data_IF_977322936451
#
_entry.id   IF_977322936451
#
_cell.length_a   1.000
_cell.length_b   1.000
_cell.length_c   1.000
_cell.angle_alpha   90.00
_cell.angle_beta   90.00
_cell.angle_gamma   90.00
#
_symmetry.space_group_name_H-M   'P 1'
#
loop_
_entity.id
_entity.type
_entity.pdbx_description
1 polymer ?
#
# COMPACT_ATOMS: atom_id res chain seq x y z
N UNK A 1 35.24 -21.37 8.57
CA UNK A 1 35.06 -19.98 8.46
C UNK A 1 34.26 -19.80 7.00
N UNK A 2 32.97 -18.66 7.21
CA UNK A 2 32.69 -18.50 6.05
C UNK A 2 33.07 -17.18 5.09
N UNK A 3 33.43 -17.08 4.45
CA UNK A 3 33.60 -16.18 3.66
C UNK A 3 33.43 -14.63 3.77
N UNK A 4 33.93 -13.59 3.65
CA UNK A 4 33.70 -12.15 3.58
C UNK A 4 32.83 -12.09 1.97
N UNK A 5 31.53 -11.16 2.65
CA UNK A 5 31.03 -10.55 1.70
C UNK A 5 31.71 -9.99 0.61
N UNK A 6 31.92 -10.14 -0.94
CA UNK A 6 32.97 -9.46 -1.39
C UNK A 6 32.44 -7.78 -1.96
N UNK A 7 33.13 -6.43 -1.79
CA UNK A 7 33.21 -5.75 -2.12
C UNK A 7 32.95 -5.40 -3.38
N UNK A 8 31.77 -5.05 -3.87
CA UNK A 8 31.46 -4.84 -5.67
C UNK A 8 31.34 -2.96 -5.96
N UNK A 9 33.00 -2.93 -6.17
CA UNK A 9 32.49 -1.58 -7.24
C UNK A 9 32.21 -1.90 -8.29
N UNK A 10 31.55 -0.45 -8.92
CA UNK A 10 30.71 -0.47 -9.73
C UNK A 10 30.65 -0.85 -10.83
N UNK A 11 29.37 -1.32 -11.43
CA UNK A 11 29.39 -1.52 -13.16
C UNK A 11 28.10 -0.75 -13.93
N UNK A 12 28.77 0.16 -14.35
CA UNK A 12 27.93 0.95 -15.26
C UNK A 12 26.86 0.82 -15.83
N UNK A 13 25.15 0.99 -15.75
CA UNK A 13 24.61 0.33 -16.79
C UNK A 13 23.84 1.93 -16.71
N UNK A 14 23.71 2.51 -18.09
CA UNK A 14 22.84 3.53 -17.79
C UNK A 14 21.62 2.44 -18.57
N UNK A 15 20.23 2.79 -17.54
CA UNK A 15 18.97 2.46 -17.58
C UNK A 15 18.18 3.49 -18.37
N UNK A 16 18.41 3.17 -19.43
CA UNK A 16 17.29 4.36 -20.15
C UNK A 16 15.99 4.74 -19.32
N UNK A 17 15.90 6.26 -19.19
CA UNK A 17 14.92 6.95 -18.45
C UNK A 17 14.01 6.74 -19.76
N UNK A 18 12.85 6.93 -19.01
CA UNK A 18 11.29 7.28 -19.79
C UNK A 18 11.26 8.98 -19.14
N UNK A 19 11.36 9.79 -19.78
CA UNK A 19 11.90 11.16 -19.11
C UNK A 19 10.56 11.34 -19.12
N UNK A 20 9.28 11.16 -18.78
CA UNK A 20 8.12 12.21 -18.33
C UNK A 20 8.58 13.34 -17.71
N UNK A 21 8.79 14.48 -18.89
CA UNK A 21 8.43 16.08 -18.26
C UNK A 21 7.71 16.11 -17.56
N UNK A 22 7.60 16.28 -16.52
CA UNK A 22 6.84 16.88 -15.27
C UNK A 22 6.66 18.16 -15.40
N UNK A 23 5.91 18.82 -16.57
CA UNK A 23 5.30 20.03 -16.92
C UNK A 23 4.01 20.46 -16.46
N UNK A 24 3.75 21.18 -15.17
CA UNK A 24 2.33 21.06 -15.33
C UNK A 24 2.09 22.57 -14.75
N UNK A 25 1.40 23.92 -15.26
CA UNK A 25 1.55 25.24 -15.06
C UNK A 25 -0.26 25.18 -14.53
N UNK A 26 -0.73 24.09 -14.37
CA UNK A 26 -2.52 23.15 -13.82
C UNK A 26 -2.97 23.65 -12.22
N UNK A 27 -3.64 24.34 -11.57
CA UNK A 27 -4.24 23.90 -10.01
C UNK A 27 -3.85 22.07 -9.77
N UNK A 28 -3.08 22.36 -8.30
CA UNK A 28 -2.50 21.01 -8.08
C UNK A 28 -3.66 19.90 -8.29
N UNK A 29 -3.26 18.70 -8.61
CA UNK A 29 -4.44 17.27 -8.43
C UNK A 29 -4.79 17.09 -7.04
N UNK A 30 -6.50 17.12 -7.45
CA UNK A 30 -7.23 16.59 -5.85
C UNK A 30 -6.55 15.04 -5.34
N UNK A 31 -6.36 15.36 -4.28
CA UNK A 31 -5.69 13.70 -3.31
C UNK A 31 -6.68 12.86 -3.22
N UNK A 32 -6.93 11.65 -3.79
CA UNK A 32 -8.10 10.83 -3.16
C UNK A 32 -8.24 10.08 -2.52
N UNK A 33 -8.72 9.47 -1.59
CA UNK A 33 -8.62 8.22 -0.47
C UNK A 33 -8.36 7.27 -1.03
N UNK A 34 -7.18 6.09 -1.01
CA UNK A 34 -7.84 4.58 -1.41
C UNK A 34 -7.34 3.61 -0.35
N UNK A 35 -6.79 2.64 -0.38
CA UNK A 35 -6.91 1.71 0.27
C UNK A 35 -5.50 0.42 -0.28
N UNK A 36 -5.14 -0.36 0.24
CA UNK A 36 -4.54 -1.35 -0.31
C UNK A 36 -3.54 -2.44 0.94
N UNK A 37 -3.67 -3.47 0.36
CA UNK A 37 -4.13 -4.80 1.66
C UNK A 37 -3.20 -6.18 1.26
N UNK A 38 -2.08 -5.98 1.74
CA UNK A 38 -0.87 -6.59 2.68
C UNK A 38 -1.58 -7.93 2.84
N UNK A 39 -2.40 -9.00 2.13
CA UNK A 39 -2.59 -10.52 2.85
C UNK A 39 -1.15 -11.10 3.14
N UNK A 40 -0.61 -11.53 3.96
CA UNK A 40 0.60 -12.53 3.93
C UNK A 40 0.02 -13.39 4.74
N UNK A 41 1.71 -14.89 4.01
CA UNK A 41 0.92 -15.88 4.98
C UNK A 41 2.44 -16.61 4.98
N UNK A 42 2.35 -17.37 5.65
CA UNK A 42 3.60 -18.55 5.54
C UNK A 42 4.28 -18.62 7.55
N UNK A 43 5.33 -18.81 7.42
CA UNK A 43 6.21 -18.65 8.75
C UNK A 43 7.33 -18.41 8.77
N UNK A 44 7.75 -18.42 10.36
CA UNK A 44 9.31 -18.38 10.74
C UNK A 44 10.11 -18.88 9.95
N UNK A 45 9.97 -20.55 10.19
CA UNK A 45 10.67 -21.35 9.17
C UNK A 45 10.32 -21.65 7.74
N UNK A 46 9.20 -20.82 7.41
CA UNK A 46 8.99 -21.07 5.92
C UNK A 46 9.05 -19.91 4.94
N UNK A 47 9.52 -18.47 5.98
CA UNK A 47 9.49 -17.62 5.34
C UNK A 47 8.01 -16.94 4.67
N UNK A 48 7.98 -15.53 4.45
CA UNK A 48 6.76 -14.86 4.54
C UNK A 48 6.08 -14.58 2.98
N UNK A 49 4.89 -14.97 2.78
CA UNK A 49 4.61 -15.04 1.44
C UNK A 49 3.28 -13.62 1.63
N UNK A 50 4.03 -12.61 0.43
CA UNK A 50 2.54 -11.83 0.05
C UNK A 50 1.76 -11.92 -1.02
N UNK A 51 0.41 -11.99 -0.85
CA UNK A 51 -0.33 -11.81 -2.41
C UNK A 51 0.00 -10.57 -2.96
N UNK A 52 -0.12 -10.63 -4.30
CA UNK A 52 0.67 -8.92 -5.18
C UNK A 52 0.22 -9.74 -6.23
N UNK A 53 -0.52 -8.44 -7.10
CA UNK A 53 -0.70 -8.88 -8.28
C UNK A 53 0.37 -7.69 -9.40
N UNK A 54 0.27 -8.48 -10.58
CA UNK A 54 0.75 -8.21 -11.52
C UNK A 54 -0.07 -7.24 -12.92
N UNK A 55 0.18 -5.62 -12.32
CA UNK A 55 -0.55 -4.90 -13.48
C UNK A 55 0.17 -5.17 -15.37
N UNK A 56 -1.39 -5.26 -15.90
CA UNK A 56 -0.87 -5.34 -17.34
C UNK A 56 -0.20 -4.57 -17.87
N UNK A 57 0.69 -4.84 -18.47
CA UNK A 57 1.85 -4.08 -19.50
C UNK A 57 0.94 -2.98 -20.26
N UNK A 58 0.07 -3.36 -20.64
CA UNK A 58 -0.86 -2.09 -21.36
C UNK A 58 -1.30 -0.96 -20.83
N UNK A 59 -1.44 -0.86 -19.63
CA UNK A 59 -2.01 0.40 -18.72
C UNK A 59 -1.63 1.60 -18.76
N UNK A 60 -2.16 2.45 -19.01
CA UNK A 60 -1.09 3.66 -19.22
C UNK A 60 -0.46 4.51 -17.78
N UNK A 61 -1.00 3.40 -16.70
CA UNK A 61 -0.17 4.25 -15.66
C UNK A 61 0.23 2.64 -14.82
N UNK A 62 2.01 2.41 -14.63
CA UNK A 62 1.85 1.39 -13.91
C UNK A 62 2.57 0.64 -14.24
N UNK A 63 2.56 0.21 -15.86
CA UNK A 63 2.66 -0.88 -16.37
C UNK A 63 3.38 -1.64 -15.85
N UNK A 64 3.55 -3.11 -15.68
CA UNK A 64 4.30 -4.07 -14.99
C UNK A 64 5.00 -4.21 -13.36
N UNK A 65 4.02 -3.33 -12.84
CA UNK A 65 4.73 -3.01 -11.21
C UNK A 65 3.60 -3.82 -10.78
N UNK A 66 4.55 -4.73 -9.51
CA UNK A 66 3.91 -5.24 -8.31
C UNK A 66 2.89 -4.41 -7.43
N UNK A 67 2.01 -4.56 -7.37
CA UNK A 67 0.93 -4.04 -6.56
C UNK A 67 0.16 -4.75 -5.76
N UNK A 68 -0.21 -4.77 -4.18
CA UNK A 68 -0.77 -5.48 -3.53
C UNK A 68 -2.85 -5.15 -3.90
N UNK A 69 -3.34 -5.88 -3.55
CA UNK A 69 -4.95 -5.54 -3.75
C UNK A 69 -5.00 -4.08 -3.36
N UNK A 70 -5.97 -3.58 -4.00
CA UNK A 70 -6.49 -2.06 -3.25
C UNK A 70 -6.94 -1.67 -4.49
N UNK A 71 -8.14 -0.09 -3.81
CA UNK A 71 -8.38 0.51 -4.83
C UNK A 71 -9.34 1.91 -4.36
N UNK A 72 -10.02 2.44 -4.79
CA UNK A 72 -10.12 3.81 -4.19
C UNK A 72 -11.67 3.52 -3.69
N UNK A 73 -11.97 4.41 -2.25
CA UNK A 73 -12.86 4.77 -1.67
C UNK A 73 -13.92 4.87 -2.19
N UNK A 74 -14.89 4.19 -2.06
CA UNK A 74 -16.22 4.45 -3.32
C UNK A 74 -17.56 4.65 -2.47
N UNK A 75 -18.59 5.32 -3.05
CA UNK A 75 -19.30 6.05 -2.12
C UNK A 75 -20.14 4.69 -1.63
N UNK A 76 -20.69 3.74 -1.86
CA UNK A 76 -20.55 1.96 -1.22
C UNK A 76 -20.06 2.21 0.27
N UNK A 77 -18.46 2.46 0.54
CA UNK A 77 -17.81 1.76 1.22
C UNK A 77 -18.34 3.28 2.83
N UNK A 78 -18.59 4.32 2.13
CA UNK A 78 -19.20 5.24 2.82
C UNK A 78 -20.23 4.46 3.49
N UNK A 79 -21.65 4.20 3.02
CA UNK A 79 -22.52 3.70 3.40
C UNK A 79 -22.68 2.91 4.97
N UNK A 80 -21.54 1.47 4.24
CA UNK A 80 -21.15 0.38 5.13
C UNK A 80 -20.63 1.26 6.06
N UNK A 81 -19.43 2.37 5.88
CA UNK A 81 -18.91 2.76 7.57
C UNK A 81 -20.01 3.76 8.18
N UNK A 82 -20.47 4.08 8.06
CA UNK A 82 -21.64 4.82 8.75
C UNK A 82 -22.36 3.80 9.61
N UNK A 83 -22.66 2.67 8.96
CA UNK A 83 -23.45 1.26 9.86
C UNK A 83 -22.74 0.90 11.03
N UNK A 84 -21.25 0.09 10.23
CA UNK A 84 -20.12 -0.02 11.49
C UNK A 84 -19.65 1.44 12.09
N UNK A 85 -19.64 2.18 12.28
CA UNK A 85 -19.03 2.94 12.65
C UNK A 85 -18.81 3.39 14.34
N UNK A 86 -19.63 2.86 15.01
CA UNK A 86 -19.83 2.42 16.68
C UNK A 86 -19.12 1.23 16.46
N UNK A 87 -18.78 0.39 16.15
CA UNK A 87 -17.98 -0.52 16.17
C UNK A 87 -16.71 -1.11 16.52
N UNK A 88 -15.88 -2.03 17.62
CA UNK A 88 -15.00 -1.41 18.41
C UNK A 88 -13.73 -1.55 17.24
N UNK A 89 -13.65 -2.36 16.66
CA UNK A 89 -12.91 -2.33 15.21
C UNK A 89 -12.98 -0.89 14.97
N UNK A 90 -13.62 -0.28 14.37
CA UNK A 90 -13.67 1.14 13.78
C UNK A 90 -13.19 2.30 15.07
N UNK A 91 -13.49 1.93 15.97
CA UNK A 91 -12.98 2.58 16.98
C UNK A 91 -11.43 2.44 17.03
N UNK A 92 -11.18 1.60 17.58
CA UNK A 92 -9.59 1.47 17.55
C UNK A 92 -8.85 1.20 16.32
N UNK A 93 -8.90 1.17 15.31
CA UNK A 93 -8.56 1.90 13.95
C UNK A 93 -8.82 3.34 13.85
N UNK A 94 -9.27 3.98 14.34
CA UNK A 94 -9.08 5.55 14.52
C UNK A 94 -8.28 6.13 15.26
N UNK A 95 -8.23 4.99 16.55
CA UNK A 95 -6.93 5.27 17.48
C UNK A 95 -6.03 4.98 16.60
N UNK A 96 -5.81 3.75 15.90
CA UNK A 96 -4.21 3.17 15.45
C UNK A 96 -4.08 3.89 14.26
N UNK A 97 -4.96 4.88 13.46
CA UNK A 97 -4.43 5.43 12.42
C UNK A 97 -3.75 6.88 13.42
N UNK A 98 -4.27 7.40 14.20
CA UNK A 98 -3.77 8.01 15.26
C UNK A 98 -4.26 9.45 14.57
N UNK A 99 -3.43 10.75 15.43
CA UNK A 99 -3.92 12.35 15.01
C UNK A 99 -3.41 12.72 13.65
N UNK A 100 -2.56 11.64 13.36
CA UNK A 100 -1.46 12.68 12.24
C UNK A 100 -1.72 12.31 11.06
N UNK A 101 -3.27 11.73 10.83
CA UNK A 101 -3.69 11.24 9.57
C UNK A 101 -5.08 12.11 9.48
N UNK A 102 -4.87 12.74 8.64
CA UNK A 102 -6.14 13.55 8.36
C UNK A 102 -7.15 12.13 7.78
N UNK A 103 -7.50 12.39 7.93
CA UNK A 103 -9.19 11.50 7.49
C UNK A 103 -9.83 12.42 6.42
N UNK A 104 -9.83 13.56 6.40
CA UNK A 104 -10.88 14.62 5.81
C UNK A 104 -10.90 14.34 4.57
N UNK A 105 -11.67 12.92 3.91
CA UNK A 105 -11.88 13.11 2.71
C UNK A 105 -13.55 12.43 2.21
N UNK A 106 -13.93 13.00 1.17
CA UNK A 106 -14.83 12.76 0.85
C UNK A 106 -16.22 13.51 1.59
N UNK A 107 -17.39 13.75 1.42
CA UNK A 107 -18.85 14.46 1.71
C UNK A 107 -18.76 14.65 3.14
N UNK A 108 -18.62 15.80 3.84
CA UNK A 108 -19.10 15.69 5.54
C UNK A 108 -17.85 16.01 6.02
N UNK A 109 -16.55 15.25 5.57
CA UNK A 109 -15.33 15.92 5.84
C UNK A 109 -14.53 17.22 6.04
N UNK A 110 -15.12 18.45 5.02
CA UNK A 110 -15.02 19.62 5.69
C UNK A 110 -15.04 20.04 6.47
N UNK A 111 -13.88 20.49 7.27
CA UNK A 111 -13.80 21.49 8.71
C UNK A 111 -13.28 20.05 10.13
N UNK A 112 -13.15 18.93 9.97
CA UNK A 112 -12.80 17.98 10.92
C UNK A 112 -11.55 18.19 11.65
N UNK A 113 -11.58 18.11 12.79
CA UNK A 113 -10.73 18.36 13.60
C UNK A 113 -9.83 17.02 14.24
N UNK A 114 -8.55 16.29 13.36
CA UNK A 114 -7.45 15.51 13.58
C UNK A 114 -7.65 15.18 15.50
N UNK A 115 -7.98 14.38 15.69
CA UNK A 115 -8.89 13.68 16.88
C UNK A 115 -10.28 13.73 17.39
N UNK A 116 -11.35 14.02 16.60
CA UNK A 116 -12.76 14.58 17.22
C UNK A 116 -13.17 13.36 15.78
N UNK A 117 -14.19 12.49 15.89
CA UNK A 117 -14.90 11.41 15.08
C UNK A 117 -14.05 11.21 13.88
N UNK A 118 -13.17 10.15 14.37
CA UNK A 118 -12.34 9.70 13.18
C UNK A 118 -12.63 7.80 13.12
N UNK A 119 -13.86 7.68 13.67
CA UNK A 119 -14.70 6.75 13.80
C UNK A 119 -15.46 6.05 12.65
N UNK A 120 -15.98 6.92 11.84
CA UNK A 120 -16.56 6.95 10.52
C UNK A 120 -15.48 6.70 9.67
N UNK A 121 -14.86 8.00 9.28
CA UNK A 121 -13.32 7.78 8.69
C UNK A 121 -12.54 6.47 8.11
N UNK A 122 -12.37 5.91 9.88
CA UNK A 122 -11.65 4.35 9.65
C UNK A 122 -12.50 3.27 9.64
N UNK A 123 -14.14 3.83 9.94
CA UNK A 123 -15.18 2.69 9.36
C UNK A 123 -15.36 2.51 7.78
N UNK A 124 -14.94 3.92 7.09
CA UNK A 124 -15.46 3.44 5.68
C UNK A 124 -13.74 2.78 5.10
N UNK A 125 -12.65 3.52 5.28
CA UNK A 125 -11.13 2.76 5.13
C UNK A 125 -11.41 1.18 5.49
N UNK A 126 -11.86 0.56 6.54
CA UNK A 126 -12.16 -0.78 6.60
C UNK A 126 -12.84 -1.60 5.53
N UNK A 127 -14.17 -0.81 5.22
CA UNK A 127 -15.44 -1.48 4.48
C UNK A 127 -14.21 -1.37 2.77
N UNK A 128 -13.71 -0.27 2.55
CA UNK A 128 -12.83 -0.11 1.39
C UNK A 128 -12.10 -1.36 1.30
N UNK A 129 -11.60 -1.57 2.49
CA UNK A 129 -10.01 -2.69 2.42
C UNK A 129 -10.78 -3.89 1.93
N UNK A 130 -11.76 -4.08 2.43
CA UNK A 130 -12.84 -5.58 2.73
C UNK A 130 -13.25 -6.05 1.59
N UNK A 131 -13.88 -4.84 0.57
CA UNK A 131 -14.58 -4.69 -0.20
C UNK A 131 -13.15 -5.15 -1.00
N UNK A 132 -12.53 -4.62 -1.58
CA UNK A 132 -11.21 -4.48 -2.52
C UNK A 132 -10.67 -5.84 -2.60
N UNK A 133 -10.60 -6.30 -1.05
CA UNK A 133 -10.08 -7.49 -1.17
C UNK A 133 -11.35 -8.71 -1.51
N UNK A 134 -12.26 -8.40 -1.46
CA UNK A 134 -13.11 -9.28 -1.72
C UNK A 134 -13.15 -9.53 -4.03
N UNK A 135 -13.44 -8.14 -3.67
CA UNK A 135 -13.42 -8.13 -5.36
C UNK A 135 -12.68 -8.26 -6.18
N UNK A 136 -11.04 -8.27 -5.59
CA UNK A 136 -10.06 -8.51 -6.46
C UNK A 136 -9.28 -9.74 -6.27
N UNK A 137 -9.89 -10.70 -5.01
CA UNK A 137 -9.20 -11.99 -4.61
C UNK A 137 -10.14 -12.63 -4.49
N UNK A 138 -11.20 -12.92 -4.49
CA UNK A 138 -12.06 -13.63 -4.23
C UNK A 138 -12.56 -14.02 -2.47
N UNK A 139 -11.58 -13.60 -1.86
CA UNK A 139 -11.37 -13.51 -0.07
C UNK A 139 -12.14 -12.81 0.48
N UNK A 140 -12.93 -13.18 1.49
CA UNK A 140 -13.50 -12.12 2.64
C UNK A 140 -12.76 -12.30 3.88
N UNK A 141 -12.36 -11.27 4.28
CA UNK A 141 -11.83 -11.28 5.53
C UNK A 141 -12.60 -10.83 7.05
N UNK A 142 -12.28 -11.41 8.18
CA UNK A 142 -13.16 -10.73 9.34
C UNK A 142 -12.37 -9.25 9.68
N UNK A 143 -13.48 -8.29 10.04
CA UNK A 143 -13.05 -6.52 10.13
C UNK A 143 -11.25 -6.83 11.11
N UNK A 144 -11.89 -7.65 12.43
CA UNK A 144 -10.50 -7.56 13.49
C UNK A 144 -9.39 -8.16 12.32
N UNK A 145 -9.15 -8.75 11.59
CA UNK A 145 -7.80 -8.88 10.90
C UNK A 145 -7.63 -8.33 10.34
N UNK A 146 -7.80 -6.96 9.88
CA UNK A 146 -7.54 -6.10 9.02
C UNK A 146 -6.72 -4.75 10.06
N UNK A 147 -5.37 -5.40 10.10
CA UNK A 147 -4.56 -4.19 11.27
C UNK A 147 -3.93 -2.91 10.29
N UNK A 148 -4.50 -1.76 10.34
CA UNK A 148 -3.38 -0.34 10.29
C UNK A 148 -2.29 -0.40 10.13
N UNK A 149 -1.52 -0.32 8.73
CA UNK A 149 -0.39 -0.74 8.90
C UNK A 149 0.92 0.94 8.48
N UNK A 150 -0.16 1.61 7.22
CA UNK A 150 1.10 2.78 6.83
C UNK A 150 -0.04 3.42 6.13
N UNK A 151 0.32 4.84 5.70
CA UNK A 151 -0.22 5.85 4.92
C UNK A 151 0.66 6.76 4.09
N UNK A 152 0.61 6.26 2.58
CA UNK A 152 1.43 7.49 1.36
C UNK A 152 0.53 7.97 0.70
N UNK A 153 0.99 9.32 0.25
CA UNK A 153 0.56 10.29 -0.44
C UNK A 153 1.38 10.19 -1.22
N UNK A 154 0.57 10.43 -2.69
CA UNK A 154 1.05 10.61 -4.04
C UNK A 154 2.41 11.62 -3.88
N UNK A 155 3.23 12.33 -4.62
CA UNK A 155 3.81 13.33 -4.30
C UNK A 155 2.95 14.26 -5.41
N UNK A 156 3.65 15.12 -5.60
CA UNK A 156 2.81 16.42 -6.40
C UNK A 156 3.51 16.41 -7.17
N UNK A 157 2.87 16.89 -8.46
CA UNK A 157 3.22 17.14 -9.92
C UNK A 157 2.66 15.53 -10.83
N UNK A 158 2.04 14.69 -10.42
CA UNK A 158 1.72 13.63 -10.90
C UNK A 158 0.17 14.06 -11.01
N UNK A 159 -0.89 13.28 -12.30
CA UNK A 159 -1.84 13.88 -12.74
C UNK A 159 -2.74 13.20 -11.68
N UNK A 160 -2.66 12.30 -11.16
CA UNK A 160 -3.30 11.58 -10.39
C UNK A 160 -2.54 11.54 -9.02
N UNK A 161 -3.17 11.65 -8.08
CA UNK A 161 -2.78 11.79 -6.33
C UNK A 161 -3.83 10.99 -5.21
N UNK A 162 -3.29 10.58 -4.56
CA UNK A 162 -3.83 9.32 -3.30
C UNK A 162 -3.23 9.45 -2.35
N UNK A 163 -4.33 9.61 -1.20
CA UNK A 163 -3.84 9.05 0.19
C UNK A 163 -4.46 7.27 0.10
N UNK A 164 -3.01 6.79 0.12
CA UNK A 164 -3.44 5.19 0.20
C UNK A 164 -3.23 4.88 1.46
N UNK A 165 -4.18 4.20 2.56
CA UNK A 165 -3.83 3.62 3.45
C UNK A 165 -4.05 1.74 3.15
N UNK A 166 -2.49 2.13 3.94
CA UNK A 166 -2.30 -0.02 3.70
C UNK A 166 -2.50 -0.57 5.06
N UNK A 167 -3.37 -1.88 4.87
CA UNK A 167 -3.66 -2.62 6.11
C UNK A 167 -3.20 -4.05 6.25
N UNK A 168 -2.53 -4.72 6.62
CA UNK A 168 -2.20 -5.64 6.75
C UNK A 168 -2.74 -6.85 7.92
N UNK A 169 -2.55 -8.13 6.95
CA UNK A 169 -4.06 -9.05 7.39
C UNK A 169 -2.81 -10.84 7.79
N UNK A 170 -3.32 -11.73 8.64
CA UNK A 170 -2.68 -13.24 8.15
C UNK A 170 -3.39 -13.53 7.57
N UNK A 171 -3.96 -14.32 6.15
CA UNK A 171 -3.97 -14.78 5.35
C UNK A 171 -4.18 -16.24 5.01
N UNK A 172 -3.40 -16.57 6.10
CA UNK A 172 -2.57 -18.35 6.50
C UNK A 172 -4.32 -19.13 5.80
N UNK A 173 -4.96 -18.84 6.24
CA UNK A 173 -6.45 -19.48 6.25
C UNK A 173 -7.26 -18.89 5.10
N UNK A 174 -7.13 -17.51 4.13
CA UNK A 174 -7.38 -17.54 3.48
C UNK A 174 -7.25 -17.66 2.42
N UNK A 175 -8.32 -18.29 1.28
CA UNK A 175 -7.45 -18.54 -0.33
C UNK A 175 -8.17 -17.66 -1.24
N UNK A 176 -6.86 -17.00 -1.91
CA UNK A 176 -7.10 -15.97 -2.39
C UNK A 176 -6.65 -16.46 -3.75
N UNK A 177 -7.18 -15.75 -4.76
CA UNK A 177 -7.38 -15.97 -6.31
C UNK A 177 -7.54 -14.81 -7.44
N UNK A 178 -6.67 -14.37 -7.80
CA UNK A 178 -6.73 -12.95 -8.84
C UNK A 178 -8.35 -13.21 -9.64
N UNK A 179 -9.31 -12.10 -9.33
CA UNK A 179 -10.20 -12.63 -9.68
C UNK A 179 -10.89 -11.31 -11.20
N UNK A 180 -10.15 -9.83 -10.93
CA UNK A 180 -10.03 -9.09 -11.92
C UNK A 180 -9.17 -9.31 -12.65
N UNK A 181 -9.71 -8.56 -14.00
CA UNK A 181 -9.16 -8.75 -15.52
C UNK A 181 -8.17 -7.53 -15.64
N UNK A 182 -8.19 -5.97 -14.55
CA UNK A 182 -7.04 -5.74 -14.39
C UNK A 182 -5.69 -5.55 -14.53
N UNK A 183 -5.36 -7.26 -13.46
CA UNK A 183 -4.00 -7.91 -13.12
C UNK A 183 -4.00 -8.72 -14.46
N UNK A 184 -2.55 -8.94 -14.57
CA UNK A 184 -2.30 -10.17 -15.55
C UNK A 184 -2.73 -11.44 -15.25
N UNK A 185 -1.91 -11.21 -14.06
CA UNK A 185 -1.55 -12.55 -12.86
C UNK A 185 -1.51 -11.88 -11.33
N UNK A 186 -2.88 -12.15 -10.06
CA UNK A 186 -2.76 -12.35 -8.87
C UNK A 186 -2.09 -13.81 -8.05
N UNK A 187 -0.77 -13.76 -7.17
CA UNK A 187 -0.54 -15.07 -6.84
C UNK A 187 0.06 -14.64 -5.52
N UNK A 188 0.23 -15.59 -4.60
CA UNK A 188 1.23 -15.61 -3.68
C UNK A 188 2.70 -15.72 -4.16
N UNK A 189 3.91 -14.82 -3.58
CA UNK A 189 5.03 -14.96 -3.69
C UNK A 189 6.31 -14.03 -2.51
N UNK A 190 6.95 -15.38 -2.60
CA UNK A 190 7.94 -15.21 -1.39
C UNK A 190 8.52 -13.57 -1.24
N UNK A 191 8.17 -12.77 -0.19
CA UNK A 191 8.86 -11.31 0.04
C UNK A 191 10.48 -11.37 -0.16
N UNK A 192 11.39 -12.07 -0.30
CA UNK A 192 12.53 -12.18 -0.61
C UNK A 192 12.73 -12.83 -1.95
N UNK A 193 11.87 -13.09 -2.53
CA UNK A 193 12.51 -13.42 -3.97
C UNK A 193 11.70 -11.82 -4.70
N UNK A 194 10.64 -11.48 -4.23
CA UNK A 194 10.11 -10.19 -4.93
C UNK A 194 11.20 -9.37 -4.53
N UNK A 195 11.82 -9.50 -3.55
CA UNK A 195 13.26 -8.66 -3.84
C UNK A 195 14.28 -8.48 -4.46
N UNK A 196 14.33 -9.80 -4.49
CA UNK A 196 15.33 -10.17 -5.35
C UNK A 196 15.27 -9.78 -6.68
N UNK A 197 13.99 -9.96 -7.45
CA UNK A 197 13.87 -9.24 -8.98
C UNK A 197 13.78 -8.30 -8.67
N UNK A 198 13.53 -7.52 -7.91
CA UNK A 198 13.52 -5.66 -7.62
C UNK A 198 14.93 -5.80 -8.19
N UNK A 199 15.65 -6.28 -7.23
CA UNK A 199 17.30 -5.91 -7.09
C UNK A 199 18.25 -6.44 -8.38
N UNK A 200 17.46 -6.93 -9.25
CA UNK A 200 17.86 -7.98 -10.68
C UNK A 200 17.31 -6.94 -11.31
N UNK A 201 16.41 -6.00 -11.15
CA UNK A 201 15.75 -5.41 -11.96
C UNK A 201 14.81 -6.03 -13.34
N UNK A 202 14.16 -7.17 -12.81
CA UNK A 202 13.30 -8.33 -13.57
C UNK A 202 11.98 -7.53 -13.18
N UNK A 203 11.26 -7.12 -11.77
CA UNK A 203 10.47 -6.30 -11.46
C UNK A 203 10.71 -4.44 -11.03
N UNK A 204 9.36 -3.79 -11.15
CA UNK A 204 9.51 -3.14 -10.57
C UNK A 204 8.50 -2.74 -9.68
N UNK A 205 8.88 -1.98 -8.24
CA UNK A 205 7.88 -1.43 -7.63
C UNK A 205 7.74 -0.05 -7.14
N UNK A 206 6.79 0.24 -6.37
CA UNK A 206 7.00 1.64 -6.83
C UNK A 206 7.47 2.01 -4.26
N UNK A 207 7.82 3.14 -4.35
CA UNK A 207 8.61 3.47 -3.49
C UNK A 207 7.19 2.56 -1.81
N UNK A 208 6.30 3.02 -1.92
CA UNK A 208 5.36 2.81 -0.74
C UNK A 208 5.14 0.72 -1.04
N UNK A 209 5.56 0.00 -2.17
CA UNK A 209 5.36 -0.91 -1.92
C UNK A 209 6.84 -1.72 -1.96
N UNK A 210 7.57 -1.40 -2.30
CA UNK A 210 9.01 -1.25 -1.97
C UNK A 210 9.25 -1.49 -0.18
N UNK A 211 9.25 -0.34 0.44
CA UNK A 211 8.86 -0.17 1.41
C UNK A 211 8.19 -1.02 2.24
N UNK A 212 7.21 -1.23 2.11
CA UNK A 212 5.65 -2.22 2.84
C UNK A 212 6.84 -3.93 2.63
N UNK A 213 7.01 -4.18 1.70
CA UNK A 213 7.33 -5.29 1.53
C UNK A 213 8.46 -5.28 1.89
N UNK A 214 9.32 -4.82 2.44
CA UNK A 214 10.82 -5.23 3.26
C UNK A 214 10.13 -5.34 4.68
N UNK A 215 9.35 -4.05 4.63
CA UNK A 215 9.16 -4.22 6.41
C UNK A 215 8.23 -5.61 6.69
N UNK A 216 7.42 -6.03 5.38
CA UNK A 216 6.82 -7.12 6.37
C UNK A 216 7.75 -8.52 5.88
N UNK A 217 8.68 -8.39 5.31
CA UNK A 217 10.18 -9.59 4.80
C UNK A 217 10.62 -9.23 6.29
N UNK A 218 10.99 -8.19 7.17
CA UNK A 218 11.51 -8.51 8.46
C UNK A 218 10.60 -8.76 9.82
N UNK A 219 9.78 -9.62 9.59
CA UNK A 219 8.47 -9.40 10.68
C UNK A 219 8.54 -11.38 10.67
N UNK A 220 9.02 -11.68 10.16
CA UNK A 220 9.14 -13.25 9.90
C UNK A 220 8.02 -14.25 9.73
N UNK A 221 7.43 -14.10 10.93
CA UNK A 221 6.23 -14.57 10.85
C UNK A 221 4.56 -13.43 10.56
N UNK A 222 4.10 -14.34 9.73
CA UNK A 222 2.37 -13.02 9.38
C UNK A 222 1.47 -13.06 11.37
N UNK A 223 1.63 -13.80 12.35
CA UNK A 223 1.11 -12.96 13.71
C UNK A 223 1.83 -12.27 14.62
N UNK A 224 2.92 -12.16 14.10
CA UNK A 224 3.69 -10.65 14.53
C UNK A 224 3.08 -9.38 13.86
N UNK A 225 1.90 -9.62 12.64
CA UNK A 225 0.79 -8.54 12.52
C UNK A 225 0.40 -7.95 14.11
N UNK A 226 0.46 -6.54 14.19
CA UNK A 226 0.48 -5.93 15.08
C UNK A 226 -0.06 -4.39 15.45
N UNK A 227 -0.80 -4.03 16.04
CA UNK A 227 -1.24 -3.11 15.79
C UNK A 227 -0.48 -1.88 16.41
N UNK A 228 0.36 -2.33 17.78
CA UNK A 228 1.53 -1.68 18.13
C UNK A 228 2.60 -0.60 17.34
N UNK A 229 2.98 -0.79 16.05
CA UNK A 229 3.44 -0.09 15.28
C UNK A 229 2.93 1.05 15.29
N UNK A 230 4.13 2.54 15.35
CA UNK A 230 3.92 3.99 15.22
C UNK A 230 3.79 4.31 13.69
N UNK A 231 3.10 4.52 13.35
CA UNK A 231 2.23 5.03 11.96
C UNK A 231 2.11 6.35 11.49
N UNK A 232 3.88 6.74 10.59
CA UNK A 232 4.08 8.08 10.18
C UNK A 232 3.58 8.09 8.83
N UNK A 233 2.67 8.82 8.54
CA UNK A 233 2.34 9.34 7.21
C UNK A 233 3.55 9.91 6.60
N UNK A 234 3.75 9.14 5.09
CA UNK A 234 4.65 9.79 4.30
C UNK A 234 3.82 10.60 3.45
N UNK A 235 3.78 12.16 3.49
CA UNK A 235 3.38 13.22 3.25
C UNK A 235 4.32 13.77 2.55
N UNK A 236 4.42 13.73 1.15
CA UNK A 236 5.69 14.90 0.42
C UNK A 236 5.39 16.19 -0.08
N UNK A 237 5.40 17.46 0.47
CA UNK A 237 5.68 18.24 0.39
C UNK A 237 5.91 18.84 -0.80
N UNK A 238 5.36 19.66 -1.42
CA UNK A 238 6.05 20.68 -2.81
C UNK A 238 7.10 21.16 -2.55
N UNK A 239 8.03 21.34 -1.96
CA UNK A 239 8.97 21.92 -1.77
C UNK A 239 10.24 20.90 -1.20
N UNK A 240 9.59 19.75 -0.81
CA UNK A 240 10.96 18.57 -0.85
C UNK A 240 11.51 18.27 -1.67
N UNK A 241 12.65 18.35 -2.33
CA UNK A 241 13.42 17.95 -3.63
C UNK A 241 13.18 16.36 -3.88
N UNK A 242 12.62 15.66 -4.42
CA UNK A 242 12.90 14.37 -4.97
C UNK A 242 13.65 13.63 -4.67
N UNK A 243 14.05 12.82 -3.61
CA UNK A 243 15.12 12.16 -2.68
C UNK A 243 15.71 11.84 -3.47
N UNK A 244 17.47 11.99 -3.49
CA UNK A 244 18.02 11.72 -4.41
C UNK A 244 18.30 10.00 -4.55
N UNK A 245 17.58 8.88 -4.19
CA UNK A 245 17.33 7.64 -3.77
C UNK A 245 16.23 7.29 -4.94
N UNK A 246 15.28 8.27 -4.95
CA UNK A 246 14.13 8.03 -6.23
C UNK A 246 15.23 7.87 -7.66
N UNK A 247 15.36 8.89 -7.96
CA UNK A 247 16.15 8.69 -9.48
C UNK A 247 17.04 7.44 -9.76
N UNK A 248 17.86 7.03 -8.45
CA UNK A 248 18.87 5.80 -8.88
C UNK A 248 17.81 4.89 -8.97
N UNK A 249 16.94 4.64 -8.88
CA UNK A 249 16.06 3.19 -9.12
C UNK A 249 14.79 3.41 -10.06
N UNK A 250 14.40 4.60 -10.49
CA UNK A 250 13.28 5.01 -11.82
C UNK A 250 11.82 4.86 -10.54
N UNK A 251 11.77 5.45 -9.71
CA UNK A 251 10.96 5.35 -8.52
C UNK A 251 10.49 7.39 -8.74
#
# INVERSE_FOLDING_TARGET
MPGAPANYDGVDKEVTMANTSLTSAGPPASIRPAVSVLALRGSRAGGIEVFVQHRRKSMDFAAGVVAYPGGRVDPVDFARGAADSRCPVAQEHARLWGRAVDLSFGPGSAGHQPGQDAALPAAVLLAAALRELEEETGASAAPEACVPWDVWTTPPGYPRRFDTFFYALDASDLQLQNTTTEASVGRWSSTGNLLEQFYAGDIRLWRPTYTLLRSVHELGDPSEISAGRRIVPDRPDSSAPDDAHHRKYGL
#
